data_IF_380065200269
#
_entry.id   IF_380065200269
#
_cell.length_a   1.000
_cell.length_b   1.000
_cell.length_c   1.000
_cell.angle_alpha   90.00
_cell.angle_beta   90.00
_cell.angle_gamma   90.00
#
_symmetry.space_group_name_H-M   'P 1'
#
loop_
_entity.id
_entity.type
_entity.pdbx_description
1 polymer ?
#
# COMPACT_ATOMS: atom_id res chain seq x y z
N UNK A 1 29.83 -19.05 2.40
CA UNK A 1 28.55 -19.35 2.96
C UNK A 1 27.87 -18.24 2.30
N UNK A 2 27.12 -19.00 1.67
CA UNK A 2 25.65 -18.21 1.31
C UNK A 2 24.51 -18.05 2.29
N UNK A 3 24.72 -16.73 3.09
CA UNK A 3 23.34 -16.43 4.24
C UNK A 3 22.43 -16.36 3.16
N UNK A 4 21.37 -17.45 3.69
CA UNK A 4 19.78 -17.36 3.09
C UNK A 4 19.43 -16.06 2.88
N UNK A 5 19.40 -15.71 1.75
CA UNK A 5 18.34 -14.76 1.39
C UNK A 5 16.83 -15.10 1.90
N UNK A 6 16.13 -14.80 2.61
CA UNK A 6 14.74 -15.31 3.73
C UNK A 6 14.78 -14.05 4.20
N UNK A 7 13.62 -13.97 3.99
CA UNK A 7 12.96 -12.51 4.60
C UNK A 7 11.66 -13.27 5.46
N UNK A 8 11.41 -12.68 6.46
CA UNK A 8 10.67 -13.36 7.70
C UNK A 8 8.86 -13.32 7.09
N UNK A 9 8.78 -13.25 5.72
CA UNK A 9 7.62 -13.34 5.26
C UNK A 9 7.64 -14.52 4.32
N UNK A 10 8.67 -15.76 4.15
CA UNK A 10 8.91 -16.78 3.84
C UNK A 10 8.61 -17.75 3.87
N UNK A 11 7.78 -17.85 5.01
CA UNK A 11 7.25 -19.02 6.04
C UNK A 11 6.16 -19.28 5.48
N UNK A 12 5.68 -20.76 5.03
CA UNK A 12 4.85 -21.22 4.14
C UNK A 12 3.64 -20.59 5.08
N UNK A 13 3.15 -20.84 6.38
CA UNK A 13 2.17 -20.29 7.15
C UNK A 13 1.84 -18.76 6.65
N UNK A 14 2.85 -17.79 6.83
CA UNK A 14 2.99 -16.17 6.83
C UNK A 14 2.38 -16.20 5.42
N UNK A 15 3.01 -17.36 4.10
CA UNK A 15 2.21 -16.60 2.75
C UNK A 15 1.02 -17.49 2.80
N UNK A 16 0.59 -18.41 3.29
CA UNK A 16 -1.05 -18.65 2.95
C UNK A 16 -1.82 -17.53 3.78
N UNK A 17 -1.41 -17.44 4.56
CA UNK A 17 -2.22 -15.99 5.87
C UNK A 17 -2.08 -14.89 4.73
N UNK A 18 -0.81 -14.55 4.28
CA UNK A 18 -0.90 -13.22 3.30
C UNK A 18 -1.86 -12.73 2.25
N UNK A 19 -1.52 -14.69 0.95
CA UNK A 19 -2.75 -14.84 0.32
C UNK A 19 -4.06 -14.39 0.47
N UNK A 20 -4.37 -15.37 1.28
CA UNK A 20 -6.08 -15.70 1.80
C UNK A 20 -6.56 -15.15 2.47
N UNK A 21 -5.77 -14.72 3.66
CA UNK A 21 -6.48 -13.62 4.17
C UNK A 21 -6.33 -11.94 3.61
N UNK A 22 -5.51 -11.50 3.06
CA UNK A 22 -5.12 -10.60 3.03
C UNK A 22 -5.10 -10.02 1.18
N UNK A 23 -3.96 -10.39 0.32
CA UNK A 23 -4.28 -10.04 -1.08
C UNK A 23 -5.14 -10.70 -1.89
N UNK A 24 -6.16 -11.63 -1.88
CA UNK A 24 -7.33 -12.13 -2.50
C UNK A 24 -8.47 -11.73 -1.97
N UNK A 25 -8.62 -11.62 -0.85
CA UNK A 25 -9.64 -10.57 -0.22
C UNK A 25 -9.71 -9.01 -1.14
N UNK A 26 -8.81 -8.23 -1.02
CA UNK A 26 -8.19 -7.13 -1.25
C UNK A 26 -8.58 -6.91 -3.28
N UNK A 27 -7.85 -7.57 -3.63
CA UNK A 27 -8.42 -7.67 -5.29
C UNK A 27 -9.91 -7.84 -5.39
N UNK A 28 -10.05 -9.22 -4.69
CA UNK A 28 -11.72 -9.47 -5.06
C UNK A 28 -13.15 -8.13 -4.68
N UNK A 29 -12.38 -7.30 -3.40
CA UNK A 29 -13.35 -6.69 -2.95
C UNK A 29 -12.90 -5.16 -4.18
N UNK A 30 -11.81 -4.81 -4.23
CA UNK A 30 -11.26 -4.03 -5.28
C UNK A 30 -12.12 -4.08 -6.78
N UNK A 31 -12.34 -5.55 -7.48
CA UNK A 31 -13.09 -6.07 -8.72
C UNK A 31 -14.33 -5.18 -8.39
N UNK A 32 -14.97 -5.91 -7.65
CA UNK A 32 -16.24 -5.52 -7.21
C UNK A 32 -16.70 -4.47 -6.87
N UNK A 33 -15.96 -3.47 -6.58
CA UNK A 33 -16.06 -1.82 -6.27
C UNK A 33 -16.23 -1.06 -7.42
N UNK A 34 -14.75 -1.71 -8.36
CA UNK A 34 -14.85 -0.55 -9.25
C UNK A 34 -15.59 -1.51 -10.70
N UNK A 35 -16.31 -2.59 -10.69
CA UNK A 35 -17.05 -2.85 -11.83
C UNK A 35 -18.76 -2.07 -11.16
N UNK A 36 -19.06 -1.56 -12.66
CA UNK A 36 -20.39 -0.48 -13.36
C UNK A 36 -21.52 -1.29 -12.78
N UNK A 37 -21.44 -2.91 -13.29
CA UNK A 37 -22.87 -3.98 -13.61
C UNK A 37 -22.84 -4.09 -11.88
N UNK A 38 -21.84 -3.99 -10.58
CA UNK A 38 -22.14 -4.01 -9.28
C UNK A 38 -22.98 -3.98 -8.26
N UNK A 39 -23.63 -4.00 -8.11
CA UNK A 39 -25.06 -3.82 -7.24
C UNK A 39 -24.42 -2.69 -6.02
N UNK A 40 -25.27 -2.00 -5.45
CA UNK A 40 -24.77 -0.75 -4.37
C UNK A 40 -24.76 -1.96 -3.17
N UNK A 41 -25.37 -3.06 -3.24
CA UNK A 41 -25.16 -3.50 -1.62
C UNK A 41 -24.05 -4.83 -1.93
N UNK A 42 -23.68 -5.03 -3.01
CA UNK A 42 -22.77 -5.71 -3.20
C UNK A 42 -21.09 -4.43 -3.14
N UNK A 43 -20.89 -3.61 -3.56
CA UNK A 43 -20.21 -2.81 -3.44
C UNK A 43 -19.90 -2.29 -1.95
N UNK A 44 -20.87 -1.93 -1.26
CA UNK A 44 -20.99 -2.07 0.57
C UNK A 44 -20.17 -3.29 0.62
N UNK A 45 -20.63 -4.64 0.37
CA UNK A 45 -20.02 -5.95 1.22
C UNK A 45 -18.42 -5.92 0.85
N UNK A 46 -18.17 -5.83 -0.78
CA UNK A 46 -17.01 -5.59 -1.09
C UNK A 46 -16.24 -4.44 -0.23
N UNK A 47 -16.58 -3.13 0.46
CA UNK A 47 -16.19 -2.02 0.70
C UNK A 47 -15.33 -2.89 2.13
N UNK A 48 -16.71 -3.14 2.94
CA UNK A 48 -16.34 -3.90 4.33
C UNK A 48 -15.68 -5.30 4.46
N UNK A 49 -15.09 -6.00 3.41
CA UNK A 49 -14.69 -7.38 3.08
C UNK A 49 -13.29 -6.36 2.90
N UNK A 50 -12.68 -5.65 1.99
CA UNK A 50 -11.78 -4.73 2.05
C UNK A 50 -11.10 -4.16 3.10
N UNK A 51 -12.21 -3.09 3.92
CA UNK A 51 -11.55 -2.71 5.11
C UNK A 51 -11.15 -3.95 6.48
N UNK A 52 -11.97 -5.11 6.68
CA UNK A 52 -11.09 -6.02 6.96
C UNK A 52 -9.79 -6.85 7.30
N UNK A 53 -9.64 -6.74 5.67
CA UNK A 53 -8.27 -7.29 4.70
C UNK A 53 -6.88 -6.09 5.26
N UNK A 54 -7.87 -4.84 5.01
CA UNK A 54 -6.48 -3.78 5.72
C UNK A 54 -6.61 -4.01 7.21
N UNK A 55 -7.75 -3.97 7.60
CA UNK A 55 -7.13 -4.55 9.41
C UNK A 55 -6.33 -5.49 9.61
N UNK A 56 -5.89 -6.45 8.82
CA UNK A 56 -5.49 -7.73 8.62
C UNK A 56 -3.90 -7.19 9.04
N UNK A 57 -3.94 -6.21 7.97
CA UNK A 57 -2.40 -6.01 7.56
C UNK A 57 -1.65 -5.63 8.85
N UNK A 58 -2.29 -5.08 9.79
CA UNK A 58 -2.14 -4.29 10.98
C UNK A 58 -1.26 -5.64 12.17
N UNK A 59 -1.63 -6.76 11.98
CA UNK A 59 -0.97 -8.00 12.35
C UNK A 59 -0.01 -8.39 12.11
N UNK A 60 0.64 -8.01 10.60
CA UNK A 60 1.66 -8.70 10.07
C UNK A 60 2.98 -8.14 10.86
N UNK A 61 4.51 -8.75 11.11
CA UNK A 61 5.27 -8.21 11.59
C UNK A 61 6.02 -7.17 10.67
N UNK A 62 6.29 -5.98 11.60
CA UNK A 62 6.55 -4.41 10.57
C UNK A 62 7.98 -5.17 10.30
N UNK A 63 7.89 -4.64 8.70
CA UNK A 63 9.03 -5.05 8.05
C UNK A 63 10.51 -3.74 8.53
N UNK A 64 11.95 -4.60 8.43
CA UNK A 64 13.15 -4.28 9.49
C UNK A 64 13.83 -4.52 8.28
N UNK A 65 15.25 -3.67 8.44
CA UNK A 65 16.26 -3.83 7.09
C UNK A 65 16.73 -5.51 7.05
N UNK A 66 16.88 -5.78 8.57
CA UNK A 66 17.46 -6.96 9.01
C UNK A 66 16.22 -7.92 8.76
N UNK A 67 14.91 -7.74 8.33
CA UNK A 67 13.74 -8.70 8.11
C UNK A 67 13.28 -8.56 7.03
N UNK A 68 13.95 -8.53 5.91
CA UNK A 68 13.92 -8.04 4.62
C UNK A 68 15.20 -8.14 3.81
N UNK A 69 15.06 -8.37 2.25
CA UNK A 69 16.62 -8.73 1.94
C UNK A 69 16.93 -7.93 0.50
N UNK A 70 15.37 -6.98 -0.01
CA UNK A 70 16.07 -6.64 -1.40
C UNK A 70 15.96 -5.39 -1.17
N UNK A 71 17.19 -5.20 -1.48
CA UNK A 71 17.69 -3.33 -1.98
C UNK A 71 16.40 -2.19 -1.81
N UNK A 72 15.66 -2.48 -2.87
CA UNK A 72 14.63 -1.51 -2.87
C UNK A 72 13.45 -1.35 -1.49
N UNK A 73 13.20 -2.88 -1.01
CA UNK A 73 12.67 -2.66 0.24
C UNK A 73 13.38 -2.03 1.32
N UNK A 74 15.00 -2.03 1.44
CA UNK A 74 15.54 -1.47 2.22
C UNK A 74 15.18 0.29 1.86
N UNK A 75 15.40 0.61 0.77
CA UNK A 75 14.52 1.64 0.32
C UNK A 75 13.26 2.39 0.45
N UNK A 76 12.49 1.55 0.80
CA UNK A 76 11.03 1.85 0.76
C UNK A 76 11.13 2.06 2.78
N UNK A 77 11.81 1.00 3.34
CA UNK A 77 11.52 1.48 4.93
C UNK A 77 12.20 2.87 4.99
N UNK A 78 13.70 2.76 4.85
CA UNK A 78 14.04 4.69 4.70
C UNK A 78 13.04 5.39 4.62
N UNK A 79 12.27 5.18 3.22
CA UNK A 79 11.23 6.36 2.96
C UNK A 79 10.21 6.57 4.36
N UNK A 80 9.66 5.42 4.53
CA UNK A 80 8.60 5.00 5.87
C UNK A 80 9.07 5.48 6.75
N UNK A 81 10.41 5.46 7.35
CA UNK A 81 11.05 6.13 8.20
C UNK A 81 10.79 7.28 8.47
N UNK A 82 11.73 7.74 7.47
CA UNK A 82 11.31 9.44 6.85
C UNK A 82 10.33 10.01 7.17
N UNK A 83 9.08 9.85 6.18
CA UNK A 83 7.56 10.35 6.25
C UNK A 83 7.07 10.15 7.60
N UNK A 84 7.11 8.97 8.43
CA UNK A 84 7.44 9.18 10.00
C UNK A 84 7.61 10.04 10.88
N UNK A 85 9.23 10.12 10.54
CA UNK A 85 9.23 11.25 11.72
C UNK A 85 9.26 12.74 11.02
N UNK A 86 9.15 12.99 9.62
CA UNK A 86 8.84 14.45 9.26
C UNK A 86 7.89 14.79 9.15
N UNK A 87 6.76 14.49 8.65
CA UNK A 87 5.40 14.44 8.67
C UNK A 87 4.65 14.66 9.61
N UNK A 88 3.98 15.54 10.29
CA UNK A 88 3.04 16.13 11.07
C UNK A 88 1.75 16.08 11.25
N UNK A 89 1.21 14.91 10.61
CA UNK A 89 -0.13 14.53 10.74
C UNK A 89 -0.75 13.67 12.19
N UNK A 90 -1.96 14.16 11.58
CA UNK A 90 -2.74 13.22 13.27
C UNK A 90 -2.57 11.65 13.51
N UNK A 91 -2.17 11.12 15.13
CA UNK A 91 -1.88 9.93 14.65
C UNK A 91 -2.26 8.78 13.96
N UNK A 92 -4.07 9.17 13.38
CA UNK A 92 -4.60 8.15 13.18
C UNK A 92 -4.31 7.61 11.60
N UNK A 93 -4.04 9.16 11.19
CA UNK A 93 -3.52 9.16 9.81
C UNK A 93 -2.31 8.66 9.44
N UNK A 94 -1.43 8.79 10.44
CA UNK A 94 -0.20 8.24 10.34
C UNK A 94 0.29 7.21 10.64
N UNK A 95 -0.72 6.47 11.29
CA UNK A 95 -0.94 4.69 11.65
C UNK A 95 -0.99 4.31 10.60
N UNK A 96 -2.06 4.75 9.22
CA UNK A 96 -2.60 4.30 8.80
C UNK A 96 -1.44 4.08 7.44
N UNK A 97 -1.02 5.56 7.23
CA UNK A 97 0.15 5.60 6.25
C UNK A 97 1.35 4.54 6.31
N UNK A 98 1.53 4.20 8.03
CA UNK A 98 2.65 3.46 8.04
C UNK A 98 1.97 1.79 7.88
N UNK A 99 0.96 1.49 8.46
CA UNK A 99 0.26 0.31 7.60
C UNK A 99 0.15 -0.05 6.20
N UNK A 100 0.11 0.85 5.58
CA UNK A 100 -0.07 1.02 4.08
C UNK A 100 1.66 1.29 3.32
N UNK A 101 2.17 1.38 4.00
CA UNK A 101 3.81 2.00 3.09
C UNK A 101 4.51 -0.03 3.39
N UNK A 102 4.23 -0.79 5.36
CA UNK A 102 4.65 -1.74 5.29
C UNK A 102 3.85 -3.13 4.80
N UNK A 103 2.82 -2.67 4.15
CA UNK A 103 1.81 -3.93 3.35
C UNK A 103 2.60 -3.73 2.15
N UNK A 104 2.93 -2.60 1.66
CA UNK A 104 4.03 -2.38 0.02
C UNK A 104 5.27 -2.82 0.19
N UNK A 105 6.07 -2.42 1.34
CA UNK A 105 7.23 -3.07 1.44
C UNK A 105 7.33 -4.51 1.54
N UNK A 106 6.61 -5.39 2.09
CA UNK A 106 6.12 -6.70 2.56
C UNK A 106 5.82 -7.57 1.01
N UNK A 107 5.01 -6.72 0.06
CA UNK A 107 4.55 -7.19 -1.25
C UNK A 107 5.82 -7.33 -2.09
N UNK A 108 6.42 -6.31 -2.07
CA UNK A 108 7.72 -5.96 -2.97
C UNK A 108 8.86 -7.22 -2.55
N UNK A 109 9.16 -7.06 -1.53
CA UNK A 109 10.08 -8.06 -1.08
C UNK A 109 10.02 -9.42 -1.25
N UNK A 110 9.12 -9.85 -0.79
CA UNK A 110 8.27 -11.06 -0.91
C UNK A 110 7.22 -11.75 -1.94
N UNK A 111 6.77 -11.28 -2.76
CA UNK A 111 6.09 -11.47 -4.23
C UNK A 111 7.12 -10.93 -5.39
N UNK A 112 7.02 -11.85 -6.22
CA UNK A 112 7.67 -11.15 -7.58
C UNK A 112 6.79 -10.89 -8.60
N UNK A 113 5.46 -11.21 -8.77
CA UNK A 113 4.79 -10.61 -9.40
C UNK A 113 4.53 -9.60 -9.14
N UNK A 114 4.15 -8.63 -7.53
CA UNK A 114 3.98 -7.30 -7.43
C UNK A 114 4.87 -6.59 -7.44
N UNK A 115 6.42 -6.82 -7.23
CA UNK A 115 7.09 -6.15 -7.37
C UNK A 115 7.84 -5.75 -9.17
N UNK A 116 7.49 -6.44 -10.05
CA UNK A 116 7.10 -6.24 -11.63
C UNK A 116 5.94 -5.59 -11.80
N UNK A 117 4.94 -5.42 -11.01
CA UNK A 117 4.25 -4.08 -10.95
C UNK A 117 4.35 -2.69 -10.39
N UNK A 118 4.92 -3.11 -9.68
CA UNK A 118 5.50 -2.34 -8.76
C UNK A 118 6.81 -1.42 -9.38
N UNK A 119 7.67 -2.05 -10.04
CA UNK A 119 8.75 -1.54 -11.00
C UNK A 119 8.47 -1.19 -12.17
N UNK A 120 6.95 -1.32 -12.74
CA UNK A 120 6.75 -1.30 -13.80
C UNK A 120 5.82 0.64 -13.65
N UNK A 121 4.86 0.49 -12.58
CA UNK A 121 4.38 1.64 -12.14
C UNK A 121 5.78 2.91 -11.76
N UNK A 122 6.47 2.10 -11.29
CA UNK A 122 8.00 3.35 -11.27
C UNK A 122 8.49 3.64 -12.61
N UNK A 123 8.72 2.73 -13.64
CA UNK A 123 8.82 3.35 -14.58
C UNK A 123 7.96 4.42 -15.48
N UNK A 124 6.39 3.77 -15.06
CA UNK A 124 5.66 4.70 -15.67
C UNK A 124 5.88 6.20 -14.98
N UNK A 125 5.88 5.96 -14.02
CA UNK A 125 6.24 7.51 -13.04
C UNK A 125 7.20 8.14 -13.36
N UNK A 126 8.02 7.78 -14.39
CA UNK A 126 9.09 8.42 -14.57
C UNK A 126 9.08 8.87 -16.06
N UNK A 127 8.36 8.43 -16.88
CA UNK A 127 8.06 8.98 -17.87
C UNK A 127 6.71 9.63 -18.17
N UNK A 128 5.85 9.70 -16.72
CA UNK A 128 4.98 10.38 -16.71
C UNK A 128 5.74 11.64 -16.35
N UNK A 129 5.70 13.25 -17.42
CA UNK A 129 6.20 14.40 -17.38
C UNK A 129 5.26 14.69 -16.18
N UNK A 130 5.76 15.10 -14.99
CA UNK A 130 5.37 15.74 -13.28
C UNK A 130 4.66 17.17 -14.31
N UNK A 131 3.82 17.25 -14.61
CA UNK A 131 3.00 18.94 -15.11
C UNK A 131 2.66 19.30 -13.16
N UNK A 132 3.66 20.13 -12.99
CA UNK A 132 3.08 20.85 -12.21
C UNK A 132 2.10 21.11 -12.41
N UNK A 133 0.70 20.54 -11.55
CA UNK A 133 -0.08 21.58 -11.32
C UNK A 133 0.03 22.84 -10.86
N UNK A 134 0.00 23.63 -11.85
CA UNK A 134 0.25 25.14 -11.01
C UNK A 134 0.07 25.50 -10.05
N UNK A 135 0.81 25.18 -8.78
CA UNK A 135 0.44 26.06 -7.86
C UNK A 135 0.36 27.75 -8.11
N UNK A 136 0.28 28.17 -8.97
CA UNK A 136 0.02 29.52 -9.38
C UNK A 136 -1.23 29.87 -8.39
N UNK A 137 -1.23 29.97 -7.24
CA UNK A 137 -2.11 31.30 -6.93
C UNK A 137 -3.59 30.82 -7.04
N UNK A 138 -4.40 29.96 -7.01
CA UNK A 138 -5.74 29.77 -7.28
C UNK A 138 -6.22 30.13 -5.48
N UNK A 139 -5.97 31.08 -4.46
CA UNK A 139 -5.98 31.25 -3.75
C UNK A 139 -8.25 32.24 -3.68
N UNK A 140 -8.12 32.07 -5.47
CA UNK A 140 -9.70 32.53 -5.15
C UNK A 140 -10.41 31.66 -6.25
N UNK A 141 -11.76 31.07 -5.62
CA UNK A 141 -12.65 30.66 -6.37
C UNK A 141 -12.32 28.79 -6.74
N UNK A 142 -13.27 27.70 -5.71
CA UNK A 142 -14.32 27.49 -5.66
C UNK A 142 -14.17 26.26 -4.80
N UNK A 143 -14.41 26.61 -3.53
CA UNK A 143 -14.87 25.19 -2.55
C UNK A 143 -16.14 25.39 -2.05
N UNK A 144 -17.13 25.62 -2.75
CA UNK A 144 -18.51 26.34 -2.35
C UNK A 144 -19.22 24.87 -2.20
N UNK A 145 -18.94 24.14 -2.68
CA UNK A 145 -19.53 22.39 -2.44
C UNK A 145 -19.59 21.77 -1.37
N UNK A 146 -18.74 22.33 0.25
CA UNK A 146 -18.80 21.60 1.45
C UNK A 146 -19.35 22.20 2.22
N UNK A 147 -19.96 23.07 2.04
CA UNK A 147 -21.14 23.60 2.56
C UNK A 147 -22.52 23.40 2.30
N UNK A 148 -23.19 22.53 2.34
CA UNK A 148 -24.31 22.52 2.44
C UNK A 148 -24.93 21.45 2.86
#
# INVERSE_FOLDING_TARGET
MATEQSTIYSTIPMQIFMMNSIKKPILESVEIIFNPDASKIDKVKAARKLWKAVQLISKMPEPTLEGTWHPNSHNLIILRDWLCERCFLATERMGLIRRLMNFIIILYDFDPPWRWVLDSVKDEALKMEWKSRGYEDVRTETYAWWRE
#
